data_IF_305815870091
#
_entry.id   IF_305815870091
#
_cell.length_a   1.000
_cell.length_b   1.000
_cell.length_c   1.000
_cell.angle_alpha   90.00
_cell.angle_beta   90.00
_cell.angle_gamma   90.00
#
_symmetry.space_group_name_H-M   'P 1'
#
loop_
_entity.id
_entity.type
_entity.pdbx_description
1 polymer ?
#
# COMPACT_ATOMS: atom_id res chain seq x y z
N UNK A 1 -13.97 31.65 4.45
CA UNK A 1 -14.07 30.47 4.02
C UNK A 1 -13.52 29.54 5.05
N UNK A 2 -13.68 28.80 6.03
CA UNK A 2 -12.85 28.21 6.75
C UNK A 2 -12.09 27.01 6.40
N UNK A 3 -10.75 26.88 6.82
CA UNK A 3 -10.39 25.71 6.25
C UNK A 3 -10.71 24.54 7.61
N UNK A 4 -11.04 23.55 7.20
CA UNK A 4 -10.94 22.30 7.75
C UNK A 4 -9.78 22.13 8.37
N UNK A 5 -8.94 21.81 9.36
CA UNK A 5 -8.31 21.35 10.00
C UNK A 5 -8.34 19.72 10.41
N UNK A 6 -7.85 19.04 9.11
CA UNK A 6 -8.38 17.73 9.33
C UNK A 6 -6.93 16.54 10.51
N UNK A 7 -7.52 16.81 11.37
CA UNK A 7 -6.49 16.29 12.55
C UNK A 7 -5.36 15.09 12.09
N UNK A 8 -4.02 14.70 12.07
CA UNK A 8 -3.50 13.90 11.23
C UNK A 8 -3.72 12.73 12.49
N UNK A 9 -4.12 11.52 11.76
CA UNK A 9 -4.63 10.20 12.66
C UNK A 9 -3.04 9.33 13.70
N UNK A 10 -3.45 9.24 14.44
CA UNK A 10 -2.39 8.17 15.11
C UNK A 10 -2.22 6.88 14.21
N UNK A 11 -0.74 7.01 14.40
CA UNK A 11 -0.42 5.50 13.82
C UNK A 11 -0.31 4.74 14.82
N UNK A 12 -1.06 3.07 14.90
CA UNK A 12 -1.12 2.53 15.98
C UNK A 12 0.23 1.71 15.69
N UNK A 13 0.98 1.33 17.19
CA UNK A 13 2.33 0.57 17.62
C UNK A 13 2.50 -0.36 16.84
N UNK A 14 1.60 -1.16 16.43
CA UNK A 14 1.39 -2.65 15.75
C UNK A 14 1.26 -2.71 14.31
N UNK A 15 1.16 -1.46 13.51
CA UNK A 15 1.64 -1.04 12.04
C UNK A 15 2.85 -0.93 11.46
N UNK A 16 3.05 -2.00 10.87
CA UNK A 16 4.00 -2.57 10.09
C UNK A 16 4.72 -0.99 9.61
N UNK A 17 5.97 -0.81 9.58
CA UNK A 17 6.37 0.41 9.27
C UNK A 17 7.99 -0.27 8.60
N UNK A 18 8.66 0.19 7.34
CA UNK A 18 9.78 0.42 6.87
C UNK A 18 10.09 2.02 6.09
N UNK A 19 11.73 2.10 5.83
CA UNK A 19 12.10 3.48 5.44
C UNK A 19 11.59 3.44 3.85
N UNK A 20 11.31 4.57 3.33
CA UNK A 20 10.86 4.30 1.91
C UNK A 20 12.69 4.80 1.51
N UNK A 21 12.71 4.18 0.08
CA UNK A 21 13.69 4.04 -0.44
C UNK A 21 14.62 3.26 -0.18
N UNK A 22 14.39 2.47 1.12
CA UNK A 22 15.53 1.71 1.35
C UNK A 22 15.21 0.01 0.81
N UNK A 23 16.45 -0.60 -0.07
CA UNK A 23 16.53 -1.65 -0.52
C UNK A 23 16.32 -3.20 0.14
N UNK A 24 16.04 -4.25 0.14
CA UNK A 24 16.22 -5.35 0.53
C UNK A 24 16.98 -6.22 0.25
N UNK A 25 18.06 -6.63 1.74
CA UNK A 25 18.84 -7.18 1.75
C UNK A 25 19.47 -8.78 0.99
N UNK A 26 17.86 -9.60 1.70
CA UNK A 26 17.57 -10.72 1.04
C UNK A 26 15.88 -10.46 0.51
N UNK A 27 15.48 -10.38 -0.64
CA UNK A 27 14.62 -10.76 -1.03
C UNK A 27 13.87 -12.12 -1.35
N UNK A 28 12.78 -12.51 -0.98
CA UNK A 28 12.82 -13.92 -0.85
C UNK A 28 12.26 -14.31 -2.36
N UNK A 29 12.89 -15.45 -3.08
CA UNK A 29 12.89 -15.96 -4.09
C UNK A 29 11.79 -16.72 -4.50
N UNK A 30 10.83 -16.59 -5.32
CA UNK A 30 10.22 -17.42 -5.61
C UNK A 30 10.75 -18.87 -6.60
N UNK A 31 9.81 -20.12 -6.30
CA UNK A 31 9.87 -21.13 -6.60
C UNK A 31 9.74 -21.43 -7.85
N UNK A 32 10.26 -22.29 -9.06
CA UNK A 32 9.29 -22.28 -10.37
C UNK A 32 7.96 -22.56 -10.40
N UNK A 33 7.27 -21.80 -11.66
CA UNK A 33 6.23 -21.71 -11.73
C UNK A 33 5.32 -20.85 -10.46
N UNK A 34 5.57 -20.37 -9.49
CA UNK A 34 5.33 -19.13 -8.73
C UNK A 34 5.50 -18.05 -9.06
N UNK A 35 4.31 -16.85 -8.92
CA UNK A 35 4.61 -15.88 -9.12
C UNK A 35 5.26 -14.79 -8.51
N UNK A 36 6.51 -14.20 -8.68
CA UNK A 36 7.03 -13.17 -7.99
C UNK A 36 7.19 -11.52 -8.85
N UNK A 37 6.32 -10.97 -7.43
CA UNK A 37 5.92 -9.73 -7.81
C UNK A 37 7.01 -8.62 -7.10
N UNK A 38 7.92 -9.55 -6.41
CA UNK A 38 9.21 -8.47 -5.99
C UNK A 38 8.28 -7.87 -4.61
N UNK A 39 9.19 -7.43 -3.78
CA UNK A 39 9.13 -6.94 -1.99
C UNK A 39 8.58 -5.60 -2.13
N UNK A 40 8.55 -5.04 -3.26
CA UNK A 40 7.68 -3.59 -3.06
C UNK A 40 6.37 -3.39 -3.30
N UNK A 41 5.64 -4.00 -2.27
CA UNK A 41 4.53 -3.94 -1.91
C UNK A 41 3.42 -3.16 -0.85
N UNK A 42 2.70 -3.00 -1.02
CA UNK A 42 1.70 -2.62 -0.31
C UNK A 42 -0.01 -2.22 0.34
N UNK A 43 -0.41 -1.73 1.09
CA UNK A 43 -1.87 -2.48 1.31
C UNK A 43 -2.37 -2.21 -0.38
N UNK A 44 -3.52 -2.69 -0.20
CA UNK A 44 -4.26 -2.68 -1.01
C UNK A 44 -5.86 -1.73 -0.99
N UNK A 45 -6.15 -1.31 -2.08
CA UNK A 45 -7.30 -0.47 -1.59
C UNK A 45 -7.99 -0.70 -2.41
N UNK A 46 -9.43 -0.90 -1.72
CA UNK A 46 -10.89 -1.68 -2.22
C UNK A 46 -11.29 -2.36 -1.51
N UNK A 47 -12.91 -2.38 -1.88
CA UNK A 47 -13.68 -3.46 -0.54
C UNK A 47 -13.58 -4.96 -1.56
N UNK A 48 -14.18 -6.03 -0.95
CA UNK A 48 -14.45 -7.31 -1.10
C UNK A 48 -14.95 -7.59 -2.29
N UNK A 49 -14.70 -7.71 -3.61
CA UNK A 49 -15.42 -7.91 -4.66
C UNK A 49 -15.46 -6.68 -5.59
N UNK A 50 -14.52 -5.90 -5.01
CA UNK A 50 -14.80 -4.28 -6.08
C UNK A 50 -13.77 -4.03 -7.15
N UNK A 51 -13.13 -5.09 -7.07
CA UNK A 51 -11.40 -5.27 -7.90
C UNK A 51 -10.54 -4.62 -7.07
N UNK A 52 -9.55 -4.70 -6.84
CA UNK A 52 -8.46 -4.04 -5.88
C UNK A 52 -7.50 -2.69 -7.08
N UNK A 53 -7.45 -1.49 -6.95
CA UNK A 53 -7.19 0.00 -7.82
C UNK A 53 -8.03 -0.10 -8.50
N UNK A 54 -9.73 0.07 -8.26
CA UNK A 54 -10.55 1.12 -8.77
C UNK A 54 -10.35 2.79 -8.05
N UNK A 55 -9.63 3.48 -9.02
CA UNK A 55 -9.44 5.07 -8.96
C UNK A 55 -11.01 5.86 -9.13
N UNK A 56 -11.15 6.05 -8.18
CA UNK A 56 -12.43 7.21 -8.17
C UNK A 56 -12.30 8.04 -9.86
N UNK A 57 -12.96 7.59 -10.64
CA UNK A 57 -12.94 7.59 -11.90
C UNK A 57 -13.50 9.45 -11.94
N UNK A 58 -12.78 10.29 -11.95
CA UNK A 58 -12.54 11.93 -11.61
C UNK A 58 -12.99 11.72 -13.56
N UNK A 59 -14.33 12.40 -13.45
CA UNK A 59 -14.74 12.59 -15.13
C UNK A 59 -13.40 13.55 -15.46
N UNK A 60 -12.80 13.16 -16.25
CA UNK A 60 -12.09 14.31 -18.01
C UNK A 60 -12.77 13.76 -18.77
#
# INVERSE_FOLDING_TARGET
MALLSIPWPEIPACAWRRPLGRGWEKPATALAGCLDTGPWQGMPLGGLGAGWHRAIAGRR
#
